data_IF_263489359725
#
_entry.id   IF_263489359725
#
_cell.length_a   1.000
_cell.length_b   1.000
_cell.length_c   1.000
_cell.angle_alpha   90.00
_cell.angle_beta   90.00
_cell.angle_gamma   90.00
#
_symmetry.space_group_name_H-M   'P 1'
#
loop_
_entity.id
_entity.type
_entity.pdbx_description
1 polymer ?
#
# COMPACT_ATOMS: atom_id res chain seq x y z
N UNK A 1 2.87 16.20 6.70
CA UNK A 1 3.26 15.27 7.17
C UNK A 1 2.43 13.91 5.25
N UNK A 2 3.52 13.15 5.26
CA UNK A 2 2.46 12.26 4.08
C UNK A 2 2.21 10.91 4.39
N UNK A 3 1.29 10.28 4.17
CA UNK A 3 0.78 9.12 4.64
C UNK A 3 1.30 7.88 3.43
N UNK A 4 1.82 7.32 3.65
CA UNK A 4 2.42 6.18 2.47
C UNK A 4 2.07 4.80 2.80
N UNK A 5 1.31 3.84 2.18
CA UNK A 5 0.61 2.89 2.78
C UNK A 5 1.38 1.59 1.80
N UNK A 6 2.35 1.18 1.84
CA UNK A 6 3.04 -0.05 1.70
C UNK A 6 2.53 -1.52 1.58
N UNK A 7 2.01 -2.00 0.53
CA UNK A 7 1.18 -2.98 0.75
C UNK A 7 1.97 -4.25 -0.33
N UNK A 8 2.24 -5.59 1.21
CA UNK A 8 3.09 -6.73 0.73
C UNK A 8 3.02 -7.77 1.10
N UNK A 9 3.04 -8.84 0.92
CA UNK A 9 2.41 -9.87 1.88
C UNK A 9 3.79 -10.41 2.65
N UNK A 10 5.04 -10.26 1.63
CA UNK A 10 6.55 -10.32 2.84
C UNK A 10 6.63 -8.82 3.56
N UNK A 11 6.94 -9.43 5.04
CA UNK A 11 7.39 -8.25 5.62
C UNK A 11 8.75 -8.12 5.27
N UNK A 12 9.53 -8.59 5.19
CA UNK A 12 10.45 -8.40 5.13
C UNK A 12 10.97 -7.08 3.89
N UNK A 13 10.15 -7.14 2.74
CA UNK A 13 10.09 -6.39 2.05
C UNK A 13 9.08 -5.08 2.02
N UNK A 14 8.49 -4.90 2.78
CA UNK A 14 7.82 -3.92 3.71
C UNK A 14 8.82 -3.33 4.50
N UNK A 15 9.86 -4.00 5.89
CA UNK A 15 10.65 -3.39 6.21
C UNK A 15 11.71 -2.56 5.26
N UNK A 16 11.95 -2.99 4.09
CA UNK A 16 13.05 -2.64 3.57
C UNK A 16 12.50 -1.59 2.67
N UNK A 17 11.55 -1.20 2.20
CA UNK A 17 10.93 -0.45 1.40
C UNK A 17 10.15 0.50 2.55
N UNK A 18 10.30 0.51 3.96
CA UNK A 18 10.60 1.58 4.85
C UNK A 18 11.70 2.06 5.04
N UNK A 19 12.58 1.58 5.15
CA UNK A 19 13.87 1.73 5.37
C UNK A 19 14.76 3.00 4.57
N UNK A 20 14.20 2.48 2.98
CA UNK A 20 14.86 3.12 1.74
C UNK A 20 14.05 4.32 1.87
N UNK A 21 12.80 4.26 1.74
CA UNK A 21 12.00 5.87 1.82
C UNK A 21 11.86 6.83 2.90
N UNK A 22 12.76 5.96 4.09
CA UNK A 22 13.03 7.03 5.34
C UNK A 22 13.48 8.49 5.17
N UNK A 23 12.22 9.26 5.73
CA UNK A 23 12.22 10.64 5.19
C UNK A 23 11.35 11.04 6.70
N UNK A 24 11.68 12.30 7.44
CA UNK A 24 10.35 12.47 8.33
C UNK A 24 9.42 13.03 8.29
N UNK A 25 9.71 13.30 7.16
CA UNK A 25 8.05 13.96 6.38
C UNK A 25 7.07 12.74 6.13
N UNK A 26 6.99 11.62 6.05
CA UNK A 26 6.64 9.92 5.76
C UNK A 26 6.18 9.62 6.95
N UNK A 27 4.73 9.09 7.18
CA UNK A 27 4.26 8.33 7.93
C UNK A 27 4.24 7.10 7.23
N UNK A 28 4.73 5.38 7.54
CA UNK A 28 4.09 4.64 6.98
C UNK A 28 2.62 3.95 7.46
N UNK A 29 2.01 3.43 6.74
CA UNK A 29 0.99 2.28 6.55
C UNK A 29 1.06 1.01 6.28
N UNK A 30 0.96 -0.06 6.79
CA UNK A 30 1.75 -1.30 6.27
C UNK A 30 0.16 -2.06 6.29
N UNK A 31 0.06 -3.33 5.36
CA UNK A 31 -1.09 -3.74 5.11
C UNK A 31 -0.37 -5.01 4.25
N UNK A 32 -0.91 -6.16 4.41
CA UNK A 32 0.02 -7.63 4.07
C UNK A 32 -0.86 -8.82 3.06
N UNK A 33 -2.10 -8.22 3.04
CA UNK A 33 -3.19 -8.38 1.44
C UNK A 33 -3.90 -7.02 1.30
N UNK A 34 -4.15 -8.03 0.20
CA UNK A 34 -5.26 -6.80 -0.48
C UNK A 34 -6.98 -6.01 -0.16
N UNK A 35 -7.26 -7.20 0.90
CA UNK A 35 -8.70 -6.82 1.54
C UNK A 35 -7.99 -5.32 2.58
N UNK A 36 -6.73 -5.75 3.27
CA UNK A 36 -6.26 -5.00 4.48
C UNK A 36 -6.02 -3.24 3.53
N UNK A 37 -5.21 -3.58 2.86
CA UNK A 37 -4.81 -2.42 1.45
C UNK A 37 -6.39 -0.94 1.44
N UNK A 38 -6.71 -2.20 0.75
CA UNK A 38 -8.68 -0.98 0.86
C UNK A 38 -9.16 -0.78 2.20
N UNK A 39 -9.33 -1.63 3.29
CA UNK A 39 -10.06 -0.96 4.37
C UNK A 39 -8.91 0.35 4.87
N UNK A 40 -7.69 0.52 4.99
CA UNK A 40 -6.82 1.09 5.02
C UNK A 40 -6.83 2.62 4.61
N UNK A 41 -6.74 2.36 2.93
CA UNK A 41 -7.24 3.24 2.28
C UNK A 41 -8.49 4.10 2.65
N UNK A 42 -9.56 3.16 3.00
CA UNK A 42 -11.23 3.40 3.22
C UNK A 42 -11.03 4.53 4.25
N UNK A 43 -10.39 4.22 5.71
CA UNK A 43 -9.91 4.58 7.20
C UNK A 43 -9.13 5.48 7.73
N UNK A 44 -7.74 6.09 6.72
CA UNK A 44 -7.14 6.72 6.78
C UNK A 44 -7.12 8.18 5.38
N UNK A 45 -6.53 8.61 5.78
CA UNK A 45 -5.69 9.95 4.89
C UNK A 45 -4.91 9.31 3.96
N UNK A 46 -4.67 8.80 2.74
CA UNK A 46 -3.46 7.90 2.39
C UNK A 46 -3.31 9.09 1.00
N UNK A 47 -1.75 9.11 1.32
CA UNK A 47 -1.23 9.88 -0.08
C UNK A 47 -0.92 9.09 -1.60
N UNK A 48 -0.36 8.21 -1.20
CA UNK A 48 0.10 7.03 -1.98
C UNK A 48 0.38 5.84 -1.27
N UNK A 49 -0.11 5.14 -2.21
CA UNK A 49 0.04 3.05 -2.27
C UNK A 49 1.40 2.84 -2.88
N UNK A 50 2.19 2.04 -2.37
CA UNK A 50 3.17 0.99 -2.88
C UNK A 50 2.27 -0.20 -2.79
N UNK A 51 1.89 -0.86 -3.84
CA UNK A 51 1.18 -2.44 -3.89
C UNK A 51 1.68 -3.24 -4.39
N UNK A 52 2.33 -4.11 -3.96
CA UNK A 52 2.16 -5.76 -4.92
C UNK A 52 1.53 -6.23 -5.30
N UNK A 53 1.44 -6.42 -6.53
CA UNK A 53 0.68 -7.48 -6.96
C UNK A 53 0.48 -8.85 -6.71
N UNK A 54 1.21 -9.62 -6.31
CA UNK A 54 0.93 -11.21 -6.18
C UNK A 54 1.05 -10.79 -4.71
N UNK A 55 -0.15 -10.87 -4.20
CA UNK A 55 -0.81 -11.61 -2.73
C UNK A 55 -1.72 -12.22 -2.75
N UNK A 56 -2.11 -13.08 -1.01
CA UNK A 56 -3.27 -13.81 -1.15
C UNK A 56 -4.84 -13.29 -0.82
N UNK A 57 -5.72 -13.76 -1.13
CA UNK A 57 -7.06 -13.11 -0.83
C UNK A 57 -7.11 -12.25 -1.65
N UNK A 58 -6.81 -11.37 -1.96
CA UNK A 58 -6.88 -10.08 -3.07
C UNK A 58 -5.69 -9.69 -4.10
N UNK A 59 -5.41 -9.92 -4.45
CA UNK A 59 -4.40 -9.15 -5.38
C UNK A 59 -4.43 -7.90 -5.97
N UNK A 60 -2.60 -7.32 -6.08
CA UNK A 60 -2.81 -5.70 -5.69
C UNK A 60 -3.06 -5.20 -7.01
N UNK A 61 -3.88 -5.94 -8.05
CA UNK A 61 -4.67 -5.27 -9.34
C UNK A 61 -5.97 -4.88 -8.80
N UNK A 62 -6.46 -6.10 -8.27
CA UNK A 62 -8.12 -6.25 -7.99
C UNK A 62 -7.84 -5.07 -6.73
N UNK A 63 -7.09 -4.61 -5.64
CA UNK A 63 -6.88 -4.15 -4.34
C UNK A 63 -7.16 -2.76 -5.05
N UNK A 64 -6.65 -2.40 -5.88
CA UNK A 64 -5.98 -0.92 -7.05
C UNK A 64 -7.74 -0.75 -7.34
N UNK A 65 -8.39 -1.43 -7.97
CA UNK A 65 -9.72 -1.59 -8.92
C UNK A 65 -10.70 -1.11 -7.97
N UNK A 66 -10.62 -1.83 -6.18
CA UNK A 66 -11.29 -1.32 -5.87
C UNK A 66 -10.93 -0.12 -4.68
N UNK A 67 -9.85 0.13 -4.56
CA UNK A 67 -9.61 1.52 -3.96
C UNK A 67 -9.86 2.86 -5.36
N UNK A 68 -9.48 2.14 -6.63
CA UNK A 68 -10.25 3.74 -7.33
C UNK A 68 -11.75 3.69 -7.24
N UNK A 69 -12.48 3.50 -6.83
CA UNK A 69 -14.00 3.37 -6.84
C UNK A 69 -14.52 4.14 -5.76
N UNK A 70 -13.29 4.54 -4.95
CA UNK A 70 -13.69 5.40 -3.54
C UNK A 70 -12.53 6.58 -3.78
N UNK A 71 -11.64 6.73 -4.15
CA UNK A 71 -10.25 7.05 -4.20
C UNK A 71 -9.12 7.66 -5.22
N UNK A 72 -8.94 8.47 -5.56
CA UNK A 72 -7.90 8.83 -6.44
C UNK A 72 -6.70 8.83 -5.79
N UNK A 73 -6.23 8.42 -4.94
CA UNK A 73 -4.78 8.05 -4.50
C UNK A 73 -3.79 7.37 -5.25
N UNK A 74 -2.87 7.86 -5.57
CA UNK A 74 -1.36 7.85 -6.53
C UNK A 74 -1.22 6.13 -6.31
N UNK A 75 -1.70 5.12 -7.08
CA UNK A 75 -0.93 3.97 -6.71
C UNK A 75 0.41 3.02 -7.92
N UNK A 76 1.81 3.02 -6.89
CA UNK A 76 2.39 2.05 -7.57
C UNK A 76 2.51 0.73 -7.63
N UNK A 77 1.98 -0.02 -8.70
CA UNK A 77 2.29 -1.66 -8.79
C UNK A 77 3.93 -1.90 -8.76
N UNK A 78 4.13 -2.79 -7.87
CA UNK A 78 5.02 -3.38 -7.77
C UNK A 78 5.03 -5.14 -8.56
N UNK A 79 6.24 -5.48 -8.99
CA UNK A 79 6.60 -6.41 -9.55
C UNK A 79 7.83 -6.86 -8.83
N UNK A 80 7.52 -8.70 -8.32
CA UNK A 80 8.68 -9.47 -8.28
C UNK A 80 9.43 -9.33 -9.56
#
# INVERSE_FOLDING_TARGET
MYNILICDDEKDIVNALKIYLNDSNYHFLEAFDGEEAVHLVDTNEVHLVLMDIMMPKLDGIQAMIRIREKSNVPVILMTA
#
